data_IF_379325909155
#
_entry.id   IF_379325909155
#
_cell.length_a   1.000
_cell.length_b   1.000
_cell.length_c   1.000
_cell.angle_alpha   90.00
_cell.angle_beta   90.00
_cell.angle_gamma   90.00
#
_symmetry.space_group_name_H-M   'P 1'
#
loop_
_entity.id
_entity.type
_entity.pdbx_description
1 polymer ?
#
# COMPACT_ATOMS: atom_id res chain seq x y z
N UNK A 1 19.17 23.67 -10.69
CA UNK A 1 17.85 23.01 -10.63
C UNK A 1 16.93 24.26 -11.44
N UNK A 2 16.81 24.04 -12.29
CA UNK A 2 16.22 24.37 -13.42
C UNK A 2 14.53 24.29 -13.35
N UNK A 3 13.60 24.91 -12.72
CA UNK A 3 12.31 24.57 -12.37
C UNK A 3 11.89 24.69 -13.99
N UNK A 4 10.84 23.15 -14.11
CA UNK A 4 10.11 23.18 -15.52
C UNK A 4 8.74 23.81 -15.08
N UNK A 5 8.54 25.05 -15.33
CA UNK A 5 7.22 25.56 -15.61
C UNK A 5 6.21 24.91 -15.99
N UNK A 6 5.23 24.05 -15.63
CA UNK A 6 3.88 23.57 -16.27
C UNK A 6 3.64 22.07 -15.93
N UNK A 7 4.28 21.48 -14.99
CA UNK A 7 4.03 19.91 -14.42
C UNK A 7 4.07 20.29 -13.10
N UNK A 8 2.92 19.49 -12.61
CA UNK A 8 2.58 19.58 -11.12
C UNK A 8 3.71 18.76 -10.41
N UNK A 9 4.50 19.55 -9.04
CA UNK A 9 5.51 18.69 -8.43
C UNK A 9 4.92 17.69 -8.35
N UNK A 10 5.59 16.08 -8.27
CA UNK A 10 4.88 15.29 -7.23
C UNK A 10 6.00 14.76 -5.99
N UNK A 11 5.27 14.38 -4.73
CA UNK A 11 6.15 14.56 -3.65
C UNK A 11 5.55 13.19 -3.01
N UNK A 12 6.72 13.02 -2.41
CA UNK A 12 6.17 11.77 -1.23
C UNK A 12 5.95 12.49 -0.10
N UNK A 13 4.65 11.81 0.70
CA UNK A 13 4.68 13.02 1.46
C UNK A 13 5.02 11.75 2.99
N UNK A 14 4.69 10.42 2.74
CA UNK A 14 4.84 9.51 3.67
C UNK A 14 4.77 7.83 3.41
N UNK A 15 5.33 7.23 4.12
CA UNK A 15 5.26 5.80 3.82
C UNK A 15 6.09 4.77 5.29
N UNK A 16 4.93 4.25 4.97
CA UNK A 16 4.67 2.87 6.40
C UNK A 16 4.97 1.54 5.71
N UNK A 17 5.09 0.56 6.38
CA UNK A 17 5.46 -0.85 5.88
C UNK A 17 5.09 -1.89 7.52
N UNK A 18 4.71 -3.09 7.02
CA UNK A 18 4.72 -3.73 8.34
C UNK A 18 5.83 -4.46 8.15
N UNK A 19 6.17 -5.11 9.54
CA UNK A 19 7.32 -5.86 10.00
C UNK A 19 7.32 -7.09 8.80
N UNK A 20 8.94 -7.02 8.50
CA UNK A 20 9.44 -8.73 7.34
C UNK A 20 9.65 -9.25 8.61
N UNK A 21 9.26 -10.63 8.02
CA UNK A 21 8.86 -11.99 8.76
C UNK A 21 9.53 -12.56 8.21
N UNK A 22 10.27 -14.12 8.78
CA UNK A 22 10.64 -14.96 8.00
C UNK A 22 9.43 -16.16 6.89
N UNK A 23 9.54 -16.49 5.87
CA UNK A 23 8.54 -16.88 5.40
C UNK A 23 8.24 -18.48 6.59
N UNK A 24 6.80 -18.69 6.68
CA UNK A 24 6.31 -19.65 7.50
C UNK A 24 5.74 -19.62 8.73
N UNK A 25 6.10 -18.03 9.18
CA UNK A 25 6.25 -17.53 10.62
C UNK A 25 4.83 -17.03 10.96
N UNK A 26 5.29 -15.60 11.86
CA UNK A 26 3.33 -15.30 12.64
C UNK A 26 2.47 -14.84 11.49
N UNK A 27 3.08 -14.26 10.07
CA UNK A 27 2.42 -14.36 8.63
C UNK A 27 1.36 -15.55 8.37
N UNK A 28 1.83 -16.49 8.26
CA UNK A 28 1.51 -17.88 7.90
C UNK A 28 0.37 -18.43 7.32
N UNK A 29 -0.60 -17.52 8.23
CA UNK A 29 -2.16 -17.73 7.92
C UNK A 29 -2.77 -16.91 7.80
N UNK A 30 -1.95 -15.38 6.93
CA UNK A 30 -2.72 -14.41 6.19
C UNK A 30 -2.38 -14.68 4.76
N UNK A 31 -4.03 -13.63 4.30
CA UNK A 31 -3.41 -13.65 2.84
C UNK A 31 -2.46 -12.30 2.82
N UNK A 32 -2.36 -12.06 0.99
CA UNK A 32 -1.61 -10.98 0.62
C UNK A 32 -2.38 -9.80 0.66
N UNK A 33 -3.74 -9.99 0.70
CA UNK A 33 -4.46 -8.57 0.79
C UNK A 33 -4.29 -8.30 1.96
N UNK A 34 -3.95 -9.08 3.26
CA UNK A 34 -4.24 -8.83 4.49
C UNK A 34 -3.09 -7.97 4.80
N UNK A 35 -2.32 -8.57 4.47
CA UNK A 35 -0.97 -7.90 4.44
C UNK A 35 -0.60 -6.75 4.17
N UNK A 36 -1.59 -5.94 2.66
CA UNK A 36 -1.55 -5.32 2.08
C UNK A 36 -2.78 -3.91 2.79
N UNK A 37 -3.23 -4.77 3.97
CA UNK A 37 -4.59 -3.81 4.15
C UNK A 37 -3.87 -3.47 5.98
N UNK A 38 -3.11 -3.95 5.98
CA UNK A 38 -2.48 -3.56 7.31
C UNK A 38 -1.25 -2.43 7.35
N UNK A 39 -0.78 -2.54 5.88
CA UNK A 39 0.30 -0.90 5.29
C UNK A 39 -0.68 -0.05 5.68
N UNK A 40 -1.80 -0.42 4.88
CA UNK A 40 -2.82 0.94 4.05
C UNK A 40 -3.25 1.54 5.24
N UNK A 41 -4.01 0.92 6.67
CA UNK A 41 -4.36 1.25 7.35
C UNK A 41 -3.77 1.98 8.37
N UNK A 42 -2.34 1.19 8.70
CA UNK A 42 -0.83 2.15 9.42
C UNK A 42 -0.83 3.68 8.58
N UNK A 43 -1.05 3.69 7.52
CA UNK A 43 -0.59 4.86 6.77
C UNK A 43 -1.55 5.66 6.93
N UNK A 44 -3.06 5.59 6.98
CA UNK A 44 -4.09 6.35 6.69
C UNK A 44 -4.26 6.61 8.24
N UNK A 45 -3.28 5.76 9.28
CA UNK A 45 -3.64 6.11 10.89
C UNK A 45 -2.60 7.43 11.12
N UNK A 46 -1.26 7.43 10.27
CA UNK A 46 -0.23 7.80 10.39
C UNK A 46 -0.28 9.01 10.28
N UNK A 47 -0.96 9.37 8.79
CA UNK A 47 -1.19 10.88 8.11
C UNK A 47 -2.71 11.33 8.33
N UNK A 48 -3.70 10.85 8.93
CA UNK A 48 -4.92 11.07 9.04
C UNK A 48 -5.10 11.60 7.62
N UNK A 49 -4.93 11.63 6.68
CA UNK A 49 -5.35 11.68 5.52
C UNK A 49 -6.81 11.16 5.66
N UNK A 50 -7.88 11.97 5.04
CA UNK A 50 -9.65 11.46 4.54
C UNK A 50 -9.29 10.16 3.40
N UNK A 51 -9.66 9.08 3.62
CA UNK A 51 -9.69 8.25 2.59
C UNK A 51 -10.11 8.48 1.23
N UNK A 52 -11.54 9.37 1.51
CA UNK A 52 -12.31 10.01 0.34
C UNK A 52 -11.59 11.15 -0.18
N UNK A 53 -10.19 11.65 -0.11
CA UNK A 53 -9.51 12.13 -1.11
C UNK A 53 -8.32 11.65 -1.54
N UNK A 54 -8.76 10.00 -1.84
CA UNK A 54 -7.77 9.13 -2.02
C UNK A 54 -8.08 8.66 -3.75
N UNK A 55 -7.82 9.12 -4.52
CA UNK A 55 -8.56 8.54 -6.26
C UNK A 55 -7.87 7.77 -6.73
N UNK A 56 -6.39 6.74 -5.96
CA UNK A 56 -6.17 5.55 -6.81
C UNK A 56 -5.36 5.33 -5.50
N UNK A 57 -5.48 3.33 -5.78
CA UNK A 57 -4.56 2.38 -5.03
C UNK A 57 -3.95 1.90 -5.85
N UNK A 58 -2.56 1.98 -5.70
CA UNK A 58 -1.41 0.70 -6.20
C UNK A 58 -1.12 -0.38 -5.61
N UNK A 59 -1.37 -1.30 -5.94
CA UNK A 59 -0.39 -2.46 -5.33
C UNK A 59 0.16 -3.72 -5.97
N UNK A 60 1.87 -3.65 -5.69
CA UNK A 60 2.34 -4.52 -6.10
C UNK A 60 2.49 -5.77 -5.56
N UNK A 61 2.07 -7.04 -6.40
CA UNK A 61 1.75 -8.19 -5.49
C UNK A 61 2.69 -9.49 -7.37
N UNK A 62 3.78 -10.10 -7.02
CA UNK A 62 4.51 -11.20 -7.63
C UNK A 62 3.29 -12.01 -7.84
N UNK A 63 3.40 -12.69 -6.63
CA UNK A 63 2.50 -14.19 -6.54
C UNK A 63 0.91 -13.64 -6.44
N UNK A 64 0.12 -14.12 -7.38
CA UNK A 64 -0.96 -13.58 -7.88
C UNK A 64 -1.98 -14.69 -7.19
N UNK A 65 -2.86 -15.23 -6.33
CA UNK A 65 -3.56 -16.14 -6.20
C UNK A 65 -5.37 -15.60 -6.84
N UNK A 66 -5.83 -16.59 -7.33
CA UNK A 66 -6.76 -16.70 -8.07
C UNK A 66 -7.69 -15.79 -7.42
N UNK A 67 -7.88 -16.50 -6.39
CA UNK A 67 -9.14 -15.99 -5.85
C UNK A 67 -9.26 -14.70 -5.14
N UNK A 68 -8.32 -14.32 -5.04
CA UNK A 68 -8.17 -12.29 -5.26
C UNK A 68 -6.92 -12.17 -6.18
N UNK A 69 -7.43 -12.07 -7.71
CA UNK A 69 -6.16 -11.48 -8.63
C UNK A 69 -5.94 -10.03 -8.45
N UNK A 70 -7.18 -9.00 -7.60
CA UNK A 70 -6.65 -7.51 -7.19
C UNK A 70 -6.02 -7.37 -5.99
N UNK A 71 -5.50 -8.02 -5.26
CA UNK A 71 -4.91 -7.70 -3.96
C UNK A 71 -5.16 -6.05 -3.61
N UNK A 72 -4.95 -4.93 -4.27
CA UNK A 72 -5.33 -3.66 -4.59
C UNK A 72 -6.77 -3.53 -3.88
N UNK A 73 -7.59 -4.54 -4.37
CA UNK A 73 -8.89 -3.87 -4.49
C UNK A 73 -9.71 -4.35 -2.95
N UNK A 74 -8.84 -5.56 -3.05
CA UNK A 74 -9.21 -6.25 -1.42
C UNK A 74 -8.51 -5.87 -0.22
N UNK A 75 -7.60 -5.29 -0.49
CA UNK A 75 -6.91 -4.65 0.74
C UNK A 75 -7.42 -3.79 1.63
#
# INVERSE_FOLDING_TARGET
>A
MTQQSGLRNAVLVDGVRIPFLRSGSDFKNLMSYDLGQMAIKSLLTRTQIDPGKVDWVMLGSVVSNLSTSNVARDA
#
